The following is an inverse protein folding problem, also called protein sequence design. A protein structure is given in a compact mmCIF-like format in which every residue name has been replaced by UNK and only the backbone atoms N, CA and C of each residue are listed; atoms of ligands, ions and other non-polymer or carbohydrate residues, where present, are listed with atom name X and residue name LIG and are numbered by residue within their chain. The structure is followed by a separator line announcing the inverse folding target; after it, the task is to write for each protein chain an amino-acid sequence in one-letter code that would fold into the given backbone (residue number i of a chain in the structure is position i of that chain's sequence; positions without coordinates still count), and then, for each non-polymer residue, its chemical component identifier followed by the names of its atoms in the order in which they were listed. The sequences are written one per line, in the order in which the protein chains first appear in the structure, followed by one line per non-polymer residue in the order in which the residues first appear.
data_IF_363311838057
#
_entry.id   IF_363311838057
#
_cell.length_a   1.000
_cell.length_b   1.000
_cell.length_c   1.000
_cell.angle_alpha   90.00
_cell.angle_beta   90.00
_cell.angle_gamma   90.00
#
_symmetry.space_group_name_H-M   'P 1'
#
loop_
_entity.id
_entity.type
_entity.pdbx_description
1 polymer ?
#
# COMPACT_ATOMS: atom_id res chain seq x y z
N UNK A 1 -18.80 -17.21 45.84
CA UNK A 1 -18.59 -15.65 44.64
C UNK A 1 -17.02 -14.84 44.65
N UNK A 2 -16.13 -15.49 44.70
CA UNK A 2 -14.80 -14.08 44.61
C UNK A 2 -13.80 -14.91 43.09
N UNK A 3 -14.48 -15.52 42.70
CA UNK A 3 -13.41 -16.15 41.04
C UNK A 3 -14.04 -15.16 40.61
N UNK A 4 -15.33 -14.28 40.22
CA UNK A 4 -15.91 -13.43 39.54
C UNK A 4 -15.31 -12.04 39.10
N UNK A 5 -14.82 -12.03 40.66
CA UNK A 5 -14.31 -10.47 40.80
C UNK A 5 -12.81 -10.71 40.40
N UNK A 6 -12.19 -11.64 40.06
CA UNK A 6 -11.05 -11.47 39.82
C UNK A 6 -11.24 -11.61 38.14
N UNK A 7 -11.88 -11.87 37.45
CA UNK A 7 -11.50 -11.66 36.16
C UNK A 7 -11.98 -10.64 35.46
N UNK A 8 -12.72 -9.52 35.98
CA UNK A 8 -13.37 -8.14 35.51
C UNK A 8 -12.09 -7.45 34.94
N UNK A 9 -11.20 -7.57 35.60
CA UNK A 9 -10.07 -6.62 35.58
C UNK A 9 -9.18 -7.03 34.60
N UNK A 10 -9.24 -8.38 33.80
CA UNK A 10 -8.55 -8.64 32.74
C UNK A 10 -9.19 -8.78 31.71
N UNK A 11 -10.76 -8.93 32.08
CA UNK A 11 -11.62 -8.77 30.96
C UNK A 11 -12.13 -7.50 30.28
N UNK A 12 -11.95 -6.60 31.10
CA UNK A 12 -11.85 -4.77 30.95
C UNK A 12 -10.93 -4.74 29.75
N UNK A 13 -9.93 -4.53 30.74
CA UNK A 13 -8.85 -4.18 29.56
C UNK A 13 -8.54 -4.87 27.80
N UNK A 14 -8.78 -6.12 27.95
CA UNK A 14 -8.98 -7.48 26.94
C UNK A 14 -9.86 -6.86 25.78
N UNK A 15 -11.24 -6.50 25.97
CA UNK A 15 -12.24 -6.04 25.24
C UNK A 15 -12.08 -4.95 24.94
N UNK A 16 -11.29 -3.97 25.75
CA UNK A 16 -11.06 -2.49 24.76
C UNK A 16 -9.65 -2.92 23.73
N UNK A 17 -8.79 -3.81 24.02
CA UNK A 17 -7.97 -4.58 23.44
C UNK A 17 -8.65 -4.79 22.01
N UNK A 18 -9.59 -5.64 21.96
CA UNK A 18 -10.10 -5.95 20.90
C UNK A 18 -11.05 -5.23 20.18
N UNK A 19 -11.51 -3.72 21.15
CA UNK A 19 -12.41 -3.24 20.49
C UNK A 19 -11.09 -1.88 19.24
N UNK A 20 -10.05 -2.03 20.17
CA UNK A 20 -8.94 -1.06 18.58
C UNK A 20 -8.38 -1.91 17.89
N UNK A 21 -8.65 -2.91 17.63
CA UNK A 21 -8.65 -3.90 16.59
C UNK A 21 -9.33 -3.16 15.21
N UNK A 22 -8.57 -2.25 14.36
CA UNK A 22 -9.24 -2.14 12.77
C UNK A 22 -9.59 -3.09 12.12
N UNK A 23 -10.29 -2.60 10.94
CA UNK A 23 -10.36 -3.61 10.10
C UNK A 23 -9.35 -3.71 8.91
N UNK A 24 -8.51 -4.72 8.14
CA UNK A 24 -7.97 -5.01 7.73
C UNK A 24 -8.26 -4.81 6.51
N UNK A 25 -7.70 -3.97 5.72
CA UNK A 25 -8.19 -3.73 4.26
C UNK A 25 -7.48 -4.55 3.14
N UNK A 26 -8.40 -4.80 2.49
CA UNK A 26 -7.76 -6.48 1.48
C UNK A 26 -7.35 -4.93 -0.23
N UNK A 27 -6.42 -5.27 -0.65
CA UNK A 27 -6.08 -4.56 -1.69
C UNK A 27 -7.16 -5.52 -3.52
N UNK A 28 -7.72 -4.00 -3.99
CA UNK A 28 -8.67 -4.72 -4.68
C UNK A 28 -7.72 -4.96 -6.03
N UNK A 29 -7.91 -6.02 -7.11
CA UNK A 29 -7.62 -6.36 -8.27
C UNK A 29 -8.53 -6.24 -9.25
N UNK A 30 -7.69 -5.81 -10.06
CA UNK A 30 -7.97 -5.27 -11.33
C UNK A 30 -7.60 -6.52 -12.54
N UNK A 31 -9.06 -6.83 -13.38
CA UNK A 31 -8.62 -7.61 -14.38
C UNK A 31 -8.11 -7.07 -15.27
N UNK A 32 -7.26 -7.36 -16.21
CA UNK A 32 -6.44 -7.48 -17.50
C UNK A 32 -7.05 -8.48 -18.47
N UNK A 33 -8.06 -7.90 -19.20
CA UNK A 33 -8.50 -9.08 -20.42
C UNK A 33 -7.38 -8.93 -21.30
N UNK A 34 -6.91 -10.00 -22.31
CA UNK A 34 -6.04 -10.10 -23.49
C UNK A 34 -6.22 -8.72 -24.62
N UNK A 35 -7.87 -9.38 -24.90
CA UNK A 35 -8.50 -9.05 -26.35
C UNK A 35 -9.12 -7.22 -26.09
N UNK A 36 -8.77 -6.53 -24.91
CA UNK A 36 -8.92 -5.11 -24.55
C UNK A 36 -7.93 -4.51 -25.02
N UNK A 37 -7.94 -3.25 -25.83
CA UNK A 37 -7.09 -2.71 -26.20
C UNK A 37 -6.70 -1.22 -25.20
N UNK A 38 -7.52 -0.99 -23.90
CA UNK A 38 -7.18 0.09 -22.79
C UNK A 38 -8.05 -0.33 -21.62
N UNK A 39 -7.24 0.47 -20.89
CA UNK A 39 -7.92 0.12 -19.15
C UNK A 39 -7.28 1.20 -18.38
N UNK A 40 -8.47 1.94 -17.99
CA UNK A 40 -8.73 2.94 -17.37
C UNK A 40 -7.82 2.93 -15.87
N UNK A 41 -6.94 2.93 -15.32
CA UNK A 41 -5.81 2.89 -14.35
C UNK A 41 -6.43 3.70 -13.21
N UNK A 42 -7.17 5.33 -13.86
CA UNK A 42 -6.79 6.32 -12.98
C UNK A 42 -7.06 6.23 -11.46
N UNK A 43 -8.42 5.99 -11.59
CA UNK A 43 -8.58 5.60 -10.05
C UNK A 43 -7.97 4.48 -9.13
N UNK A 44 -7.25 3.73 -9.64
CA UNK A 44 -6.60 2.26 -8.97
C UNK A 44 -4.97 2.79 -8.96
N UNK A 45 -4.39 3.30 -9.15
CA UNK A 45 -3.35 3.95 -9.13
C UNK A 45 -2.55 4.93 -7.31
N UNK A 46 -1.45 4.47 -7.40
CA UNK A 46 -0.94 5.49 -6.41
C UNK A 46 0.46 6.35 -7.14
N UNK A 47 0.39 7.31 -7.02
CA UNK A 47 0.97 8.57 -7.70
C UNK A 47 2.32 8.78 -6.93
N UNK A 48 3.29 8.49 -7.29
CA UNK A 48 4.92 8.88 -6.67
C UNK A 48 5.08 10.48 -7.37
N UNK A 49 5.17 11.12 -6.45
CA UNK A 49 5.78 12.21 -6.88
C UNK A 49 7.75 12.43 -6.48
N UNK A 50 8.37 11.84 -7.49
CA UNK A 50 9.81 12.08 -7.03
C UNK A 50 10.25 13.27 -7.75
N UNK A 51 11.68 13.59 -6.39
CA UNK A 51 12.46 14.64 -7.34
C UNK A 51 13.42 14.55 -8.17
N UNK A 52 13.39 14.19 -9.70
CA UNK A 52 14.33 13.25 -11.04
C UNK A 52 13.36 12.28 -11.54
N UNK A 53 14.46 11.74 -12.28
CA UNK A 53 13.80 10.44 -13.29
C UNK A 53 13.92 9.37 -12.69
N UNK A 54 14.48 8.84 -11.81
CA UNK A 54 14.54 7.62 -11.14
C UNK A 54 13.17 7.62 -9.84
N UNK A 55 12.94 6.13 -9.50
CA UNK A 55 11.47 5.89 -8.81
C UNK A 55 12.41 4.93 -8.34
N UNK A 56 12.07 4.75 -6.64
CA UNK A 56 12.49 3.30 -6.17
C UNK A 56 11.52 2.79 -5.85
N UNK A 57 10.88 1.58 -6.14
CA UNK A 57 9.82 0.52 -5.89
C UNK A 57 10.25 -0.27 -5.41
N UNK A 58 9.40 -1.35 -4.23
CA UNK A 58 9.62 -2.47 -3.70
C UNK A 58 8.78 -3.27 -4.31
N UNK A 59 9.34 -4.42 -4.85
CA UNK A 59 8.54 -5.68 -5.37
C UNK A 59 7.85 -6.35 -4.45
N UNK A 60 6.58 -7.11 -5.30
CA UNK A 60 6.13 -8.40 -4.09
C UNK A 60 7.48 -9.27 -4.17
N UNK A 61 7.13 -10.35 -2.62
CA UNK A 61 8.42 -11.10 -2.70
C UNK A 61 8.51 -12.08 -3.29
N UNK A 62 9.67 -12.54 -3.62
CA UNK A 62 9.37 -13.53 -4.00
C UNK A 62 9.02 -15.03 -4.03
N UNK A 63 9.50 -16.09 -4.64
CA UNK A 63 9.32 -17.53 -3.78
C UNK A 63 9.80 -17.80 -3.01
N UNK A 64 10.77 -16.83 -2.71
CA UNK A 64 12.03 -17.23 -1.56
C UNK A 64 11.09 -16.19 -0.56
N UNK A 65 10.26 -15.67 -0.43
CA UNK A 65 9.95 -15.06 0.46
C UNK A 65 10.50 -13.19 0.56
N UNK A 66 11.48 -13.10 -0.50
CA UNK A 66 12.48 -11.89 -0.34
C UNK A 66 12.26 -10.90 -1.21
N UNK A 67 11.84 -9.86 -0.69
CA UNK A 67 11.37 -8.34 -1.01
C UNK A 67 12.57 -7.54 -1.42
N UNK A 68 12.62 -7.10 -2.84
CA UNK A 68 13.67 -7.03 -3.16
C UNK A 68 13.39 -5.27 -3.75
N UNK A 69 14.20 -4.25 -4.06
CA UNK A 69 13.99 -2.49 -4.41
C UNK A 69 14.41 -2.80 -5.79
N UNK A 70 13.77 -2.27 -6.53
CA UNK A 70 13.95 -1.48 -8.18
C UNK A 70 14.33 -0.05 -8.50
N UNK A 71 15.31 0.10 -9.32
CA UNK A 71 15.27 1.51 -9.35
C UNK A 71 14.90 1.69 -11.29
N UNK A 72 13.74 2.10 -10.94
CA UNK A 72 12.84 2.55 -12.43
C UNK A 72 13.37 3.91 -12.97
N UNK A 73 13.83 4.29 -14.20
CA UNK A 73 14.43 5.40 -14.82
C UNK A 73 13.38 5.84 -16.09
N UNK A 74 12.49 7.24 -16.25
CA UNK A 74 11.95 8.00 -16.93
C UNK A 74 12.79 7.55 -18.14
N UNK A 75 11.77 7.34 -18.95
CA UNK A 75 12.43 6.99 -20.34
C UNK A 75 12.76 8.38 -21.49
N UNK A 76 11.68 9.16 -20.97
CA UNK A 76 11.81 10.74 -21.79
C UNK A 76 12.16 11.97 -20.01
N UNK A 77 13.55 11.83 -19.67
CA UNK A 77 13.20 12.52 -18.49
C UNK A 77 13.20 14.47 -18.63
N UNK A 78 13.49 14.89 -19.78
CA UNK A 78 13.18 15.76 -20.38
C UNK A 78 11.40 16.62 -20.44
N UNK A 79 10.14 15.66 -20.24
CA UNK A 79 9.42 15.81 -20.39
C UNK A 79 8.97 16.56 -18.43
N UNK A 80 9.42 15.27 -17.74
CA UNK A 80 9.10 15.20 -16.34
C UNK A 80 9.84 17.07 -15.87
N UNK A 81 10.80 17.46 -16.07
CA UNK A 81 11.36 18.82 -15.90
C UNK A 81 10.35 20.12 -16.25
N UNK A 82 9.61 19.96 -16.69
CA UNK A 82 8.54 21.21 -17.54
C UNK A 82 7.45 21.44 -16.48
N UNK A 83 7.51 20.59 -15.53
CA UNK A 83 6.20 20.28 -14.68
C UNK A 83 6.64 21.29 -13.38
N UNK A 84 7.92 21.23 -12.95
CA UNK A 84 8.32 21.56 -11.39
C UNK A 84 9.10 23.00 -11.62
N UNK A 85 8.89 23.85 -12.78
CA UNK A 85 9.15 25.22 -12.19
C UNK A 85 8.26 26.46 -12.63
N UNK A 86 6.96 25.87 -11.96
CA UNK A 86 6.22 26.99 -11.54
C UNK A 86 5.29 26.57 -10.31
N UNK A 87 5.85 26.88 -9.26
CA UNK A 87 5.47 27.42 -7.42
C UNK A 87 6.68 27.93 -7.10
#
# INVERSE_FOLDING_TARGET
MKLTSRLVPVLLPLLMLLASLGSARAIESVRVPLDTPAIDLTKAIESYSSQGDRLLVSTAPGADGIVRRIEVRAKDPARGRAGSSSR
#
